data_IF_129686487834
#
_entry.id   IF_129686487834
#
_cell.length_a   1.000
_cell.length_b   1.000
_cell.length_c   1.000
_cell.angle_alpha   90.00
_cell.angle_beta   90.00
_cell.angle_gamma   90.00
#
_symmetry.space_group_name_H-M   'P 1'
#
loop_
_entity.id
_entity.type
_entity.pdbx_description
1 polymer ?
#
# COMPACT_ATOMS: atom_id res chain seq x y z
N UNK A 1 0.29 -1.17 18.68
CA UNK A 1 -0.42 -2.05 18.30
C UNK A 1 -2.04 -1.68 17.34
N UNK A 2 -1.76 -1.91 16.34
CA UNK A 2 -3.20 -1.60 15.33
C UNK A 2 -4.61 -2.18 16.25
N UNK A 3 -5.15 -0.89 16.22
CA UNK A 3 -7.33 -1.32 16.87
C UNK A 3 -7.49 -1.70 15.30
N UNK A 4 -7.88 -3.16 15.20
CA UNK A 4 -8.58 -3.51 13.86
C UNK A 4 -10.35 -3.12 13.56
N UNK A 5 -10.04 -2.10 12.86
CA UNK A 5 -11.42 -1.89 12.22
C UNK A 5 -12.06 -2.93 11.69
N UNK A 6 -13.21 -3.20 12.00
CA UNK A 6 -14.09 -4.43 11.46
C UNK A 6 -13.94 -4.12 9.83
N UNK A 7 -14.11 -3.39 9.00
CA UNK A 7 -14.02 -3.41 7.73
C UNK A 7 -12.69 -3.86 6.91
N UNK A 8 -11.22 -3.78 7.79
CA UNK A 8 -10.39 -3.99 7.38
C UNK A 8 -9.46 -4.98 7.26
N UNK A 9 -9.14 -5.92 6.39
CA UNK A 9 -9.17 -6.59 5.63
C UNK A 9 -7.26 -7.27 7.04
N UNK A 10 -7.22 -8.23 6.73
CA UNK A 10 -5.74 -8.89 7.65
C UNK A 10 -4.62 -8.39 5.89
N UNK A 11 -5.03 -8.77 4.94
CA UNK A 11 -3.70 -8.21 3.86
C UNK A 11 -3.69 -6.55 4.20
N UNK A 12 -4.15 -5.60 4.34
CA UNK A 12 -3.95 -4.15 4.71
C UNK A 12 -3.08 -4.04 5.95
N UNK A 13 -3.38 -4.66 7.42
CA UNK A 13 -2.91 -4.47 7.97
C UNK A 13 -1.50 -5.55 7.99
N UNK A 14 -0.79 -6.22 7.45
CA UNK A 14 0.34 -6.75 7.06
C UNK A 14 0.80 -5.51 6.45
N UNK A 15 0.46 -5.29 5.27
CA UNK A 15 1.10 -4.27 4.47
C UNK A 15 1.38 -2.80 5.41
N UNK A 16 0.80 -2.41 6.34
CA UNK A 16 0.87 -1.59 7.20
C UNK A 16 2.02 -1.58 7.83
N UNK A 17 1.98 -2.79 8.49
CA UNK A 17 3.34 -3.46 9.45
C UNK A 17 4.53 -3.25 8.63
N UNK A 18 4.52 -3.56 7.47
CA UNK A 18 5.54 -3.51 6.25
C UNK A 18 5.69 -2.23 6.07
N UNK A 19 5.65 -1.27 6.02
CA UNK A 19 5.36 -0.04 5.71
C UNK A 19 6.10 0.53 6.60
N UNK A 20 6.12 0.20 7.77
CA UNK A 20 6.64 0.66 9.25
C UNK A 20 8.01 0.41 9.61
N UNK A 21 8.07 -1.29 8.98
CA UNK A 21 9.52 -1.87 9.19
C UNK A 21 10.31 -1.88 7.75
N UNK A 22 10.01 -1.18 7.08
CA UNK A 22 10.59 -0.25 5.53
C UNK A 22 10.89 0.99 6.29
N UNK A 23 9.66 2.01 6.62
CA UNK A 23 10.45 3.58 7.56
C UNK A 23 11.65 3.03 8.54
N UNK A 24 11.60 1.94 9.27
CA UNK A 24 12.19 2.31 10.51
C UNK A 24 13.63 1.30 9.86
N UNK A 25 13.73 0.50 8.83
CA UNK A 25 15.20 0.09 8.27
C UNK A 25 15.93 1.55 7.77
N UNK A 26 14.88 2.57 6.70
CA UNK A 26 15.52 3.71 6.10
C UNK A 26 16.01 4.55 7.01
N UNK A 27 15.28 4.69 8.76
CA UNK A 27 15.64 5.70 9.15
C UNK A 27 17.20 4.84 9.91
N UNK A 28 16.73 4.07 10.18
CA UNK A 28 18.19 3.37 10.43
C UNK A 28 19.81 3.45 9.82
N UNK A 29 19.48 3.61 8.26
CA UNK A 29 20.54 3.63 7.24
C UNK A 29 20.74 5.18 7.46
N UNK A 30 19.77 5.73 7.83
CA UNK A 30 20.36 7.26 7.77
C UNK A 30 20.49 7.46 8.77
N UNK A 31 21.46 7.28 9.87
CA UNK A 31 21.10 7.39 11.62
C UNK A 31 20.64 8.45 12.40
N UNK A 32 18.97 8.45 11.34
CA UNK A 32 18.36 9.18 12.55
C UNK A 32 17.08 8.21 13.57
N UNK A 33 16.92 8.97 14.41
CA UNK A 33 16.23 8.55 15.65
C UNK A 33 14.81 8.26 14.60
N UNK A 34 14.36 6.74 14.65
CA UNK A 34 13.08 6.99 14.85
C UNK A 34 12.21 6.86 15.48
N UNK A 35 11.07 8.02 15.53
CA UNK A 35 10.06 8.20 16.27
C UNK A 35 8.45 7.80 15.83
N UNK A 36 8.35 6.89 15.59
CA UNK A 36 7.45 6.16 14.34
C UNK A 36 7.12 4.87 15.72
N UNK A 37 6.28 4.98 16.19
CA UNK A 37 5.66 3.65 17.05
C UNK A 37 5.22 2.62 16.01
N UNK A 38 5.95 1.72 16.18
CA UNK A 38 5.45 0.37 15.28
C UNK A 38 4.05 -0.33 15.58
N UNK A 39 3.81 -0.23 14.40
CA UNK A 39 2.58 -0.96 14.83
C UNK A 39 2.56 -2.39 14.20
N UNK A 40 2.11 -2.95 15.47
CA UNK A 40 1.62 -4.65 15.58
C UNK A 40 0.39 -5.16 15.49
N UNK A 41 0.05 -6.33 14.42
CA UNK A 41 -1.31 -7.00 14.36
C UNK A 41 -1.10 -7.50 15.98
N UNK A 42 -2.42 -7.32 16.61
CA UNK A 42 -2.77 -7.76 18.25
C UNK A 42 -2.89 -9.13 18.01
N UNK A 43 -2.79 -9.89 18.62
CA UNK A 43 -3.18 -11.42 18.79
C UNK A 43 -4.21 -11.56 19.10
N UNK A 44 -4.58 -11.12 19.57
CA UNK A 44 -5.99 -10.67 20.08
C UNK A 44 -7.07 -9.25 19.22
N UNK A 45 -7.94 -9.59 18.56
CA UNK A 45 -8.19 -8.79 17.87
C UNK A 45 -8.90 -7.21 18.55
N UNK A 46 -8.31 -6.27 18.91
CA UNK A 46 -9.18 -5.41 19.75
C UNK A 46 -9.63 -4.25 18.56
N UNK A 47 -11.80 -4.00 18.76
CA UNK A 47 -11.71 -3.53 18.19
C UNK A 47 -12.08 -2.18 17.99
N UNK A 48 -11.80 -1.27 16.97
CA UNK A 48 -11.99 -0.13 16.71
C UNK A 48 -12.80 0.69 17.31
N UNK A 49 -13.20 1.75 17.93
CA UNK A 49 -14.44 2.97 18.28
C UNK A 49 -14.57 3.44 16.81
N UNK A 50 -13.94 3.34 16.36
CA UNK A 50 -14.22 3.96 14.51
C UNK A 50 -15.13 3.61 13.95
N UNK A 51 -16.25 4.23 14.30
CA UNK A 51 -17.52 4.25 13.26
C UNK A 51 -17.29 4.59 11.44
N UNK A 52 -16.52 5.68 11.15
CA UNK A 52 -16.00 5.85 10.05
C UNK A 52 -15.54 4.64 9.00
N UNK A 53 -16.04 4.46 7.81
CA UNK A 53 -15.28 3.39 7.22
C UNK A 53 -14.81 4.46 6.04
N UNK A 54 -13.10 3.94 5.74
CA UNK A 54 -12.63 4.75 4.96
C UNK A 54 -13.53 4.19 3.21
N UNK A 55 -13.56 5.71 2.49
CA UNK A 55 -14.25 5.71 1.01
C UNK A 55 -13.23 5.57 0.13
N UNK A 56 -13.24 4.41 -1.23
CA UNK A 56 -12.28 4.93 -2.32
C UNK A 56 -11.01 4.48 -2.18
N UNK A 57 -11.05 3.27 -0.86
CA UNK A 57 -9.94 2.40 -1.12
C UNK A 57 -10.07 1.53 -2.20
N UNK A 58 -8.92 0.96 -2.48
CA UNK A 58 -9.23 -0.61 -3.14
C UNK A 58 -9.83 -1.44 -2.77
N UNK A 59 -10.25 -3.05 -2.79
CA UNK A 59 -11.47 -3.75 -2.69
C UNK A 59 -10.86 -4.59 -1.63
N UNK A 60 -9.35 -4.98 -1.68
CA UNK A 60 -8.39 -5.50 -0.93
C UNK A 60 -7.89 -5.06 0.38
N UNK A 61 -8.41 -3.74 0.61
CA UNK A 61 -8.74 -3.56 1.66
C UNK A 61 -9.40 -3.81 2.75
N UNK A 62 -10.49 -3.97 2.13
CA UNK A 62 -11.65 -4.54 2.85
C UNK A 62 -11.84 -6.00 3.45
N UNK A 63 -12.71 -6.36 4.56
CA UNK A 63 -12.33 -7.63 4.95
C UNK A 63 -13.61 -8.63 4.23
N UNK A 64 -12.93 -9.30 3.63
CA UNK A 64 -14.46 -10.05 2.56
C UNK A 64 -15.84 -10.30 3.20
N UNK A 65 -15.92 -10.55 4.38
CA UNK A 65 -17.25 -10.65 5.44
C UNK A 65 -17.44 -9.89 5.42
N UNK A 66 -17.05 -8.55 6.16
CA UNK A 66 -17.52 -7.53 5.82
C UNK A 66 -18.07 -6.62 4.66
N UNK A 67 -17.20 -6.62 3.64
CA UNK A 67 -17.67 -5.88 2.78
C UNK A 67 -19.20 -6.87 2.05
N UNK A 68 -19.12 -8.36 2.19
CA UNK A 68 -19.96 -9.37 1.71
C UNK A 68 -21.32 -8.58 2.71
N UNK A 69 -21.14 -8.46 4.16
CA UNK A 69 -22.26 -8.00 5.08
C UNK A 69 -22.65 -6.54 4.77
N UNK A 70 -21.88 -5.29 3.79
CA UNK A 70 -22.61 -4.31 3.71
C UNK A 70 -23.13 -4.00 2.52
N UNK A 71 -24.29 -2.71 3.15
CA UNK A 71 -25.25 -2.35 2.16
C UNK A 71 -24.63 -1.73 0.75
N UNK A 72 -25.48 -1.74 -0.03
CA UNK A 72 -24.74 -1.47 -1.34
C UNK A 72 -24.60 -0.27 -1.85
N UNK A 73 -24.71 0.71 -0.74
CA UNK A 73 -24.18 2.30 -1.08
C UNK A 73 -22.87 2.07 -0.66
N UNK A 74 -22.52 1.10 0.88
CA UNK A 74 -20.97 1.11 1.41
C UNK A 74 -20.11 0.73 0.26
N UNK A 75 -20.73 -0.83 -0.79
CA UNK A 75 -19.93 -1.16 -1.74
C UNK A 75 -19.61 -0.10 -2.53
N UNK A 76 -20.53 0.55 -3.30
CA UNK A 76 -20.49 1.26 -4.36
C UNK A 76 -19.46 2.99 -3.73
N UNK A 77 -19.18 2.71 -2.71
CA UNK A 77 -18.57 4.17 -2.06
C UNK A 77 -16.88 3.21 -1.84
N UNK A 78 -16.70 2.07 -1.77
CA UNK A 78 -15.30 1.41 -1.98
C UNK A 78 -15.12 1.08 -3.53
N UNK A 79 -13.55 1.30 -4.04
CA UNK A 79 -13.36 1.20 -5.48
C UNK A 79 -13.32 -0.21 -5.63
N UNK A 80 -14.54 -0.64 -5.57
CA UNK A 80 -14.26 -1.96 -5.88
C UNK A 80 -13.54 -2.56 -7.10
N UNK A 81 -13.07 -2.08 -7.92
CA UNK A 81 -13.10 -2.47 -9.47
C UNK A 81 -11.28 -2.25 -9.18
N UNK A 82 -10.58 -1.14 -8.10
CA UNK A 82 -9.24 -1.41 -8.15
C UNK A 82 -8.50 -2.60 -7.01
N UNK A 83 -7.41 -3.11 -6.64
CA UNK A 83 -6.76 -4.22 -6.50
C UNK A 83 -5.23 -3.59 -6.28
N UNK A 84 -4.73 -3.06 -4.84
CA UNK A 84 -3.75 -2.44 -4.38
C UNK A 84 -2.57 -3.50 -4.10
N UNK A 85 -3.01 -4.51 -2.84
CA UNK A 85 -1.54 -5.32 -2.10
C UNK A 85 -1.93 -6.98 -3.30
N UNK A 86 -0.21 -6.80 -3.10
CA UNK A 86 -0.63 -8.79 -3.25
C UNK A 86 -1.40 -9.60 -2.28
N UNK A 87 -1.82 -10.88 -3.35
CA UNK A 87 -2.06 -11.98 -2.48
C UNK A 87 -1.50 -12.25 -1.77
N UNK A 88 0.03 -11.90 -0.90
CA UNK A 88 0.61 -12.12 0.53
C UNK A 88 1.42 -10.65 0.55
N UNK A 89 0.58 -10.14 1.23
CA UNK A 89 0.74 -8.79 1.62
C UNK A 89 2.50 -8.43 2.41
N UNK A 90 2.76 -9.47 3.31
CA UNK A 90 3.94 -9.62 3.57
C UNK A 90 5.21 -9.51 2.61
N UNK A 91 5.23 -9.92 1.59
CA UNK A 91 6.50 -9.64 0.53
C UNK A 91 6.11 -8.39 -0.55
N UNK A 92 5.20 -7.96 0.19
CA UNK A 92 5.19 -6.15 -0.07
C UNK A 92 6.58 -5.19 0.41
N UNK A 93 6.82 -4.74 -0.22
CA UNK A 93 8.15 -3.44 0.35
C UNK A 93 9.43 -4.40 0.20
N UNK A 94 9.99 -5.61 -0.21
CA UNK A 94 11.10 -6.32 -0.02
C UNK A 94 11.68 -5.44 -0.86
N UNK A 95 13.60 -5.43 -0.48
CA UNK A 95 14.46 -5.29 -1.07
C UNK A 95 14.74 -5.52 -2.47
N UNK A 96 14.30 -6.86 -2.62
CA UNK A 96 14.36 -7.60 -4.09
C UNK A 96 12.60 -7.04 -4.40
N UNK A 97 12.47 -6.28 -5.26
CA UNK A 97 11.07 -6.00 -5.81
C UNK A 97 10.36 -7.27 -6.35
N UNK A 98 9.31 -7.45 -5.56
CA UNK A 98 8.57 -9.00 -6.33
C UNK A 98 7.85 -8.33 -7.55
N UNK A 99 8.61 -9.28 -8.61
CA UNK A 99 7.95 -8.65 -10.19
C UNK A 99 6.24 -8.22 -10.39
N UNK A 100 5.48 -8.40 -9.81
CA UNK A 100 4.47 -7.84 -10.18
C UNK A 100 4.17 -6.78 -9.30
N UNK A 101 5.00 -5.71 -8.31
CA UNK A 101 4.96 -4.65 -7.68
C UNK A 101 5.58 -3.72 -9.10
N UNK A 102 6.10 -4.04 -10.23
CA UNK A 102 6.65 -3.13 -11.28
C UNK A 102 5.51 -2.72 -11.97
N UNK A 103 4.45 -3.80 -12.44
CA UNK A 103 2.81 -3.91 -13.20
C UNK A 103 2.10 -2.32 -12.90
N UNK A 104 1.99 -2.30 -13.84
CA UNK A 104 0.77 -0.52 -13.68
C UNK A 104 -0.45 -1.34 -13.05
N UNK A 105 -0.71 -0.60 -12.17
CA UNK A 105 -2.31 -0.22 -11.67
C UNK A 105 -3.09 -1.23 -12.65
N UNK A 106 -3.29 -1.53 -13.51
CA UNK A 106 -4.43 -2.16 -14.45
C UNK A 106 -3.95 -3.41 -14.67
N UNK A 107 -2.64 -3.78 -15.19
CA UNK A 107 -1.61 -5.06 -15.48
C UNK A 107 -2.52 -5.69 -14.18
N UNK A 108 -2.18 -4.93 -12.70
CA UNK A 108 -2.07 -5.56 -11.68
C UNK A 108 -2.99 -6.14 -11.25
N UNK A 109 -4.15 -5.33 -11.58
CA UNK A 109 -5.62 -5.30 -11.08
C UNK A 109 -6.01 -6.68 -12.10
N UNK A 110 -5.99 -6.40 -13.57
CA UNK A 110 -6.05 -8.11 -14.30
C UNK A 110 -5.60 -8.74 -13.86
N UNK A 111 -4.21 -9.09 -13.29
CA UNK A 111 -3.63 -10.15 -12.67
C UNK A 111 -4.15 -11.29 -12.10
N UNK A 112 -4.62 -10.01 -10.85
CA UNK A 112 -5.02 -10.69 -9.58
C UNK A 112 -6.65 -10.31 -9.84
N UNK A 113 -7.97 -9.69 -10.75
CA UNK A 113 -9.17 -9.93 -10.97
C UNK A 113 -10.15 -10.76 -10.62
N UNK A 114 -9.55 -11.72 -11.16
CA UNK A 114 -10.12 -13.26 -11.01
C UNK A 114 -10.33 -13.77 -9.86
N UNK A 115 -9.46 -13.73 -8.58
CA UNK A 115 -9.20 -14.31 -7.52
C UNK A 115 -9.84 -12.78 -6.66
N UNK A 116 -10.26 -12.05 -6.88
CA UNK A 116 -10.86 -10.97 -5.92
C UNK A 116 -11.90 -11.53 -6.16
N UNK A 117 -12.72 -11.50 -7.51
CA UNK A 117 -14.31 -11.84 -7.27
C UNK A 117 -14.92 -13.17 -6.64
N UNK A 118 -13.85 -13.79 -6.84
CA UNK A 118 -13.66 -15.21 -5.92
C UNK A 118 -13.87 -15.03 -4.79
N UNK A 119 -13.06 -14.23 -4.30
CA UNK A 119 -12.77 -14.18 -2.54
C UNK A 119 -14.28 -13.07 -2.39
N UNK A 120 -14.70 -12.16 -3.06
CA UNK A 120 -16.08 -10.81 -2.30
C UNK A 120 -17.00 -11.38 -2.94
N UNK A 121 -17.06 -12.42 -3.60
CA UNK A 121 -18.27 -12.70 -4.31
C UNK A 121 -18.97 -11.30 -5.51
N UNK A 122 -18.30 -10.70 -6.03
CA UNK A 122 -18.79 -9.32 -6.59
C UNK A 122 -19.16 -10.03 -8.10
N UNK A 123 -20.00 -10.25 -7.90
CA UNK A 123 -21.83 -10.35 -9.02
C UNK A 123 -21.99 -9.03 -9.68
N UNK A 124 -22.05 -9.81 -10.98
CA UNK A 124 -22.20 -8.80 -12.15
C UNK A 124 -23.28 -7.32 -11.80
N UNK A 125 -23.64 -7.84 -10.82
CA UNK A 125 -24.77 -5.95 -10.89
C UNK A 125 -23.71 -4.90 -10.31
N UNK A 126 -22.80 -4.97 -9.89
CA UNK A 126 -22.03 -4.40 -9.75
C UNK A 126 -21.34 -3.72 -10.65
N UNK A 127 -20.68 -4.50 -11.79
CA UNK A 127 -19.91 -4.30 -12.95
C UNK A 127 -21.05 -3.67 -13.82
N UNK A 128 -22.11 -3.55 -13.84
CA UNK A 128 -22.91 -2.79 -14.61
C UNK A 128 -23.14 -1.16 -14.45
N UNK A 129 -23.18 -0.91 -13.02
CA UNK A 129 -23.04 0.68 -12.93
C UNK A 129 -22.43 1.63 -13.64
N UNK A 130 -22.93 2.32 -14.53
CA UNK A 130 -22.58 3.13 -15.97
C UNK A 130 -22.05 4.29 -15.14
N UNK A 131 -22.41 4.75 -13.54
CA UNK A 131 -22.05 5.73 -12.52
C UNK A 131 -20.63 5.43 -11.69
N UNK A 132 -19.68 4.35 -11.99
CA UNK A 132 -18.61 4.59 -11.38
C UNK A 132 -17.82 5.10 -12.69
N UNK A 133 -17.48 6.20 -12.16
CA UNK A 133 -16.45 7.05 -12.99
C UNK A 133 -14.81 6.38 -12.89
N UNK A 134 -14.73 5.28 -13.78
CA UNK A 134 -13.54 4.91 -14.56
C UNK A 134 -12.89 6.04 -15.13
N UNK A 135 -12.91 7.06 -14.58
CA UNK A 135 -11.58 8.17 -14.83
C UNK A 135 -9.55 7.15 -15.08
N UNK A 136 -10.32 6.64 -16.11
CA UNK A 136 -8.54 6.71 -16.92
C UNK A 136 -8.08 8.39 -16.86
N UNK A 137 -7.36 8.63 -15.79
CA UNK A 137 -6.83 9.81 -16.29
C UNK A 137 -5.91 8.90 -17.18
N UNK A 138 -5.73 9.38 -18.20
CA UNK A 138 -4.44 9.04 -19.00
C UNK A 138 -3.84 10.31 -18.52
N UNK A 139 -2.58 9.39 -17.82
CA UNK A 139 -1.40 10.53 -17.59
C UNK A 139 -0.21 9.43 -18.09
N UNK A 140 0.21 9.65 -19.26
CA UNK A 140 1.62 9.08 -19.53
C UNK A 140 2.60 9.31 -18.68
N UNK A 141 3.15 8.95 -17.27
CA UNK A 141 3.95 8.37 -16.59
C UNK A 141 5.35 7.67 -17.60
N UNK A 142 5.19 8.42 -18.07
CA UNK A 142 7.37 8.46 -19.09
C UNK A 142 8.29 8.84 -18.45
N UNK A 143 8.15 8.29 -16.99
CA UNK A 143 9.24 8.74 -16.13
C UNK A 143 10.94 7.76 -16.78
N UNK A 144 11.38 8.57 -17.47
CA UNK A 144 12.89 8.52 -17.94
C UNK A 144 13.51 8.53 -17.02
N UNK A 145 14.26 7.07 -16.29
CA UNK A 145 15.22 6.74 -15.11
C UNK A 145 16.77 7.30 -15.66
N UNK A 146 16.64 8.46 -14.92
CA UNK A 146 18.03 9.14 -15.35
C UNK A 146 18.94 8.68 -14.08
N UNK A 147 19.80 7.69 -14.94
CA UNK A 147 20.72 7.21 -13.90
C UNK A 147 21.69 8.37 -14.29
N UNK A 148 22.09 9.00 -12.80
CA UNK A 148 23.23 9.58 -12.97
C UNK A 148 24.31 9.07 -11.56
N UNK A 149 25.65 8.72 -12.22
CA UNK A 149 26.67 7.79 -11.92
C UNK A 149 27.55 8.79 -11.29
N UNK A 150 27.50 7.99 -9.94
CA UNK A 150 28.46 8.05 -8.54
C UNK A 150 30.04 8.14 -9.31
N UNK A 151 30.50 9.36 -9.47
CA UNK A 151 32.04 9.89 -9.46
C UNK A 151 32.68 10.55 -7.96
N UNK A 152 33.02 9.85 -7.21
CA UNK A 152 33.66 9.60 -6.33
C UNK A 152 35.07 9.88 -7.21
N UNK A 153 35.66 11.41 -6.24
CA UNK A 153 37.28 11.71 -6.32
C UNK A 153 37.34 11.99 -4.97
N UNK A 154 38.74 11.62 -4.75
CA UNK A 154 39.12 11.50 -3.06
C UNK A 154 40.32 12.33 -3.11
N UNK A 155 39.90 13.06 -1.78
CA UNK A 155 41.38 13.97 -1.03
C UNK A 155 41.94 15.10 -1.75
N UNK A 156 42.41 15.75 -0.76
CA UNK A 156 43.89 16.18 -0.40
C UNK A 156 43.68 17.96 0.26
N UNK A 157 44.79 17.31 1.61
CA UNK A 157 44.47 17.72 2.38
C UNK A 157 45.15 19.37 2.10
N UNK A 158 45.32 20.27 3.28
CA UNK A 158 46.29 21.89 3.23
C UNK A 158 46.18 22.10 4.48
N UNK A 159 46.88 22.04 4.94
CA UNK A 159 46.67 22.83 6.65
C UNK A 159 46.75 24.59 6.41
N UNK A 160 46.92 25.61 7.59
CA UNK A 160 46.97 27.03 7.62
C UNK A 160 45.91 27.64 8.28
N UNK A 161 45.53 28.24 9.01
CA UNK A 161 46.62 28.52 10.37
C UNK A 161 45.76 29.25 11.62
N UNK A 162 46.43 29.16 12.64
CA UNK A 162 46.24 30.15 13.42
C UNK A 162 46.23 31.58 13.64
N UNK A 163 45.69 32.59 14.08
CA UNK A 163 45.61 33.36 14.78
C UNK A 163 44.72 34.11 15.68
N UNK A 164 44.80 34.27 16.66
CA UNK A 164 44.71 34.78 18.18
C UNK A 164 43.29 35.85 18.10
#
# INVERSE_FOLDING_TARGET
MIKTLECRSEKANQFFCRVDEEIEKSDNAQKKRCQQCQRHIPGKGLASISKYIPKGLPINFYDPKWFDSSTAGQKRSSNAFKIAFLPDASKSLLGNQYKDEQLSDKWFTDKYWEKAIETYNITHELANDENLDVSATEESDDLEYLEEEYLGEESKDDEVGNKR
#
